data_IF_389923925001
#
_entry.id   IF_389923925001
#
_cell.length_a   1.000
_cell.length_b   1.000
_cell.length_c   1.000
_cell.angle_alpha   90.00
_cell.angle_beta   90.00
_cell.angle_gamma   90.00
#
_symmetry.space_group_name_H-M   'P 1'
#
loop_
_entity.id
_entity.type
_entity.pdbx_description
1 polymer ?
#
# COMPACT_ATOMS: atom_id res chain seq x y z
N UNK A 1 2.99 18.77 8.20
CA UNK A 1 2.51 17.42 7.71
C UNK A 1 1.53 18.40 6.70
N UNK A 2 1.82 17.64 5.17
CA UNK A 2 0.93 18.00 4.28
C UNK A 2 -0.66 17.66 4.51
N UNK A 3 -1.41 18.64 4.72
CA UNK A 3 -2.80 18.45 4.94
C UNK A 3 -3.67 18.42 3.83
N UNK A 4 -3.72 17.38 3.32
CA UNK A 4 -4.70 17.23 2.25
C UNK A 4 -5.67 16.82 2.05
N UNK A 5 -5.85 16.30 3.42
CA UNK A 5 -7.19 15.85 3.56
C UNK A 5 -7.74 15.80 5.09
N UNK A 6 -9.49 15.45 5.14
CA UNK A 6 -9.82 15.62 6.27
C UNK A 6 -9.60 14.87 7.35
N UNK A 7 -8.97 13.19 6.70
CA UNK A 7 -9.14 11.60 7.10
C UNK A 7 -7.49 11.42 6.80
N UNK A 8 -6.84 10.92 7.81
CA UNK A 8 -6.15 10.22 7.29
C UNK A 8 -5.76 8.63 8.25
N UNK A 9 -6.08 7.48 6.95
CA UNK A 9 -6.69 6.42 6.94
C UNK A 9 -5.68 5.11 6.78
N UNK A 10 -5.60 4.21 7.80
CA UNK A 10 -4.95 3.32 7.75
C UNK A 10 -3.03 3.43 7.70
N UNK A 11 -2.63 4.19 8.77
CA UNK A 11 -1.21 4.00 8.85
C UNK A 11 -0.17 2.90 8.69
N UNK A 12 0.62 2.56 8.16
CA UNK A 12 1.88 1.62 8.74
C UNK A 12 2.77 2.39 8.93
N UNK A 13 3.62 1.86 9.78
CA UNK A 13 5.43 2.23 10.31
C UNK A 13 6.08 1.32 10.08
N UNK A 14 6.99 1.83 9.58
CA UNK A 14 8.37 1.03 9.18
C UNK A 14 9.49 1.21 10.04
N UNK A 15 10.50 1.21 10.07
CA UNK A 15 11.88 1.38 10.86
C UNK A 15 13.53 0.77 10.21
N UNK A 16 14.13 1.25 9.66
CA UNK A 16 14.93 1.01 9.13
C UNK A 16 15.89 0.41 10.52
N UNK A 17 16.23 -1.11 10.39
CA UNK A 17 17.10 -1.57 11.59
C UNK A 17 17.92 -1.71 10.99
N UNK A 18 18.54 -1.84 9.69
CA UNK A 18 19.45 -2.63 9.00
C UNK A 18 21.00 -1.97 9.80
N UNK A 19 21.98 -2.31 9.65
CA UNK A 19 23.39 -1.89 10.41
C UNK A 19 24.20 -1.52 9.17
N UNK A 20 23.96 -2.07 7.58
CA UNK A 20 24.82 -1.49 6.49
C UNK A 20 23.67 -0.53 6.00
N UNK A 21 22.96 0.05 6.26
CA UNK A 21 22.01 1.12 5.88
C UNK A 21 22.50 2.66 5.95
N UNK A 22 22.53 3.42 5.17
CA UNK A 22 22.80 4.62 5.44
C UNK A 22 21.69 5.72 6.01
N UNK A 23 20.61 5.03 5.80
CA UNK A 23 19.36 5.80 6.91
C UNK A 23 18.52 5.09 8.02
N UNK A 24 19.72 4.08 8.35
CA UNK A 24 20.07 3.43 9.90
C UNK A 24 18.91 4.50 10.83
N UNK A 25 18.15 3.63 11.67
CA UNK A 25 17.16 4.13 13.12
C UNK A 25 16.37 5.30 11.99
N UNK A 26 15.91 5.65 10.75
CA UNK A 26 14.85 6.39 10.27
C UNK A 26 13.86 5.33 10.26
N UNK A 27 12.40 6.51 10.97
CA UNK A 27 11.22 6.05 10.74
C UNK A 27 10.84 6.38 9.64
N UNK A 28 9.12 5.66 9.08
CA UNK A 28 8.73 6.02 8.04
C UNK A 28 7.14 5.19 8.18
N UNK A 29 6.29 6.49 7.86
CA UNK A 29 4.89 6.34 7.95
C UNK A 29 4.22 6.52 6.80
N UNK A 30 3.42 5.45 6.17
CA UNK A 30 3.01 5.61 5.12
C UNK A 30 1.64 5.69 5.53
N UNK A 31 0.23 6.19 4.80
CA UNK A 31 -1.05 6.57 4.81
C UNK A 31 -1.65 7.01 3.64
N UNK A 32 -2.83 6.54 3.84
CA UNK A 32 -3.66 7.11 2.87
C UNK A 32 -4.29 8.50 3.30
N UNK A 33 -4.33 8.87 2.64
CA UNK A 33 -4.81 10.72 2.79
C UNK A 33 -6.18 10.62 1.78
N UNK A 34 -7.64 11.46 3.12
CA UNK A 34 -8.78 11.18 1.90
C UNK A 34 -8.93 12.81 1.88
N UNK A 35 -9.30 13.73 0.87
CA UNK A 35 -9.83 14.76 0.53
C UNK A 35 -11.01 14.84 1.30
N UNK A 36 -11.77 15.98 1.48
CA UNK A 36 -13.44 16.02 2.02
C UNK A 36 -14.29 15.81 0.74
N UNK A 37 -13.95 15.03 -0.68
CA UNK A 37 -14.60 14.89 -1.96
C UNK A 37 -14.36 13.55 -1.87
N UNK A 38 -13.97 12.94 -0.86
CA UNK A 38 -13.23 11.77 -1.22
C UNK A 38 -12.38 11.27 -2.18
N UNK A 39 -11.29 12.14 -2.60
CA UNK A 39 -10.41 12.10 -3.35
C UNK A 39 -9.12 11.27 -2.30
N UNK A 40 -8.21 10.44 -2.78
CA UNK A 40 -7.12 9.71 -2.41
C UNK A 40 -5.95 9.91 -2.88
N UNK A 41 -4.78 9.73 -1.92
CA UNK A 41 -3.26 9.97 -2.18
C UNK A 41 -2.80 8.86 -0.93
N UNK A 42 -1.42 8.25 -1.92
CA UNK A 42 -0.93 8.13 -0.75
C UNK A 42 0.30 8.60 0.11
N UNK A 43 0.56 8.82 0.73
CA UNK A 43 1.22 9.74 1.70
C UNK A 43 2.35 9.20 2.11
N UNK A 44 3.70 9.51 2.40
CA UNK A 44 5.07 8.65 3.65
C UNK A 44 5.54 10.01 4.00
N UNK A 45 5.77 10.06 5.14
CA UNK A 45 6.27 10.31 6.25
C UNK A 45 7.42 10.04 6.81
N UNK A 46 8.48 10.54 7.11
CA UNK A 46 9.79 10.10 7.33
C UNK A 46 10.38 11.02 8.65
N UNK A 47 10.84 10.41 9.56
CA UNK A 47 11.74 10.86 10.33
C UNK A 47 13.31 10.27 10.51
N UNK A 48 14.14 11.37 11.07
CA UNK A 48 15.71 10.52 11.12
C UNK A 48 15.88 11.08 12.34
N UNK A 49 15.00 11.21 12.95
CA UNK A 49 15.59 11.59 14.54
C UNK A 49 15.23 11.36 15.74
N UNK A 50 14.29 10.10 15.43
CA UNK A 50 13.65 9.38 16.42
C UNK A 50 12.30 9.80 16.61
N UNK A 51 11.87 10.07 15.73
CA UNK A 51 10.38 10.70 15.76
C UNK A 51 10.06 12.32 15.97
N UNK A 52 11.15 13.18 16.48
CA UNK A 52 11.25 14.12 16.77
C UNK A 52 10.74 15.35 16.03
N UNK A 53 11.24 14.72 14.67
CA UNK A 53 10.71 15.51 13.43
C UNK A 53 10.13 14.93 12.26
N UNK A 54 9.60 15.46 11.25
CA UNK A 54 8.99 14.74 10.37
C UNK A 54 9.08 15.79 9.03
N UNK A 55 8.84 15.11 8.00
CA UNK A 55 9.21 15.30 5.94
C UNK A 55 8.00 14.55 5.65
N UNK A 56 6.89 15.05 4.94
CA UNK A 56 6.03 14.47 4.10
C UNK A 56 6.65 14.28 2.69
N UNK A 57 5.71 13.65 2.27
CA UNK A 57 5.79 14.10 0.60
C UNK A 57 4.30 12.98 -0.03
N UNK A 58 3.96 13.22 -0.92
CA UNK A 58 3.36 12.92 -1.92
C UNK A 58 3.62 11.48 -2.91
N UNK A 59 3.15 10.22 -2.31
CA UNK A 59 4.18 9.22 -3.38
C UNK A 59 3.11 8.73 -4.62
N UNK A 60 1.84 8.48 -4.63
CA UNK A 60 0.69 8.29 -5.19
C UNK A 60 0.36 9.89 -6.20
N UNK A 61 0.12 9.28 -7.46
CA UNK A 61 -0.96 10.46 -7.83
C UNK A 61 -2.00 10.43 -7.26
N UNK A 62 -2.66 11.64 -6.79
CA UNK A 62 -3.93 11.71 -6.20
C UNK A 62 -5.29 10.94 -7.30
N UNK A 63 -5.79 10.54 -6.37
CA UNK A 63 -7.17 9.52 -7.68
C UNK A 63 -8.06 10.25 -6.92
N UNK A 64 -9.22 10.63 -7.90
CA UNK A 64 -10.35 11.26 -8.07
C UNK A 64 -11.41 10.13 -7.90
N UNK A 65 -12.22 10.66 -6.63
CA UNK A 65 -13.61 9.31 -6.46
C UNK A 65 -14.54 9.13 -7.87
N UNK A 66 -14.71 8.28 -7.41
CA UNK A 66 -14.77 6.96 -6.76
C UNK A 66 -13.33 6.05 -7.10
N UNK A 67 -12.27 6.59 -8.39
CA UNK A 67 -11.40 6.01 -8.06
C UNK A 67 -10.51 5.84 -7.10
N UNK A 68 -9.85 5.13 -6.25
CA UNK A 68 -9.00 5.36 -4.98
C UNK A 68 -7.79 4.45 -4.75
N UNK A 69 -6.71 4.63 -4.54
CA UNK A 69 -5.82 4.36 -3.89
C UNK A 69 -5.74 4.36 -2.09
N UNK A 70 -4.82 3.47 -1.77
CA UNK A 70 -5.49 2.71 -0.62
C UNK A 70 -4.70 2.16 0.24
N UNK A 71 -4.96 1.56 1.65
CA UNK A 71 -4.19 0.11 2.14
C UNK A 71 -2.57 0.30 1.82
N UNK A 72 -1.69 0.95 2.20
CA UNK A 72 -0.56 1.35 1.67
C UNK A 72 0.26 0.25 2.77
N UNK A 73 1.01 -0.64 2.75
CA UNK A 73 2.46 -1.13 3.46
C UNK A 73 3.66 -0.58 3.19
N UNK A 74 4.95 -0.39 4.22
CA UNK A 74 6.39 -0.21 4.07
C UNK A 74 7.22 -1.52 4.45
N UNK A 75 7.92 -1.73 3.94
CA UNK A 75 9.15 -2.39 4.19
C UNK A 75 10.84 -1.79 3.88
N UNK A 76 11.90 -1.74 4.93
CA UNK A 76 13.08 -1.37 4.32
C UNK A 76 13.88 -2.57 4.05
N UNK A 77 14.42 -2.34 2.85
CA UNK A 77 15.67 -3.22 2.35
C UNK A 77 17.14 -3.17 3.59
N UNK A 78 17.79 -3.92 3.56
CA UNK A 78 19.03 -3.81 4.19
C UNK A 78 20.56 -2.97 3.58
N UNK A 79 20.31 -2.43 2.14
CA UNK A 79 20.79 -1.45 1.86
C UNK A 79 19.82 -0.13 2.03
N UNK A 80 18.93 -0.05 2.79
CA UNK A 80 18.27 1.34 3.06
C UNK A 80 16.82 1.73 2.23
N UNK A 81 16.93 0.55 1.19
CA UNK A 81 15.74 1.15 0.12
C UNK A 81 14.66 0.90 1.05
N UNK A 82 14.06 1.59 0.81
CA UNK A 82 12.40 1.86 1.05
C UNK A 82 11.58 1.78 0.18
N UNK A 83 10.53 0.23 0.17
CA UNK A 83 9.93 -0.16 -0.42
C UNK A 83 8.16 0.13 -0.04
N UNK A 84 7.09 0.46 -0.65
CA UNK A 84 6.18 0.96 -0.50
C UNK A 84 5.25 -0.01 -1.38
N UNK A 85 3.92 -1.02 -0.90
CA UNK A 85 2.80 -1.45 -1.80
C UNK A 85 1.59 -0.55 -1.38
N UNK A 86 0.46 -0.64 -2.10
CA UNK A 86 -0.75 0.11 -1.95
C UNK A 86 -1.76 -0.66 -3.04
N UNK A 87 -3.08 -0.58 -2.77
CA UNK A 87 -3.66 -0.85 -3.91
C UNK A 87 -4.28 -0.11 -4.53
N UNK A 88 -4.68 -0.08 -5.99
CA UNK A 88 -5.31 0.88 -6.73
C UNK A 88 -5.87 0.23 -7.16
N UNK A 89 -7.53 0.87 -6.81
CA UNK A 89 -8.76 0.58 -7.84
C UNK A 89 -9.28 1.82 -8.88
N UNK A 90 -10.13 1.11 -9.70
CA UNK A 90 -10.61 1.92 -10.85
C UNK A 90 -12.12 1.68 -10.35
N UNK A 91 -12.42 2.55 -10.05
CA UNK A 91 -14.25 1.89 -10.01
C UNK A 91 -14.87 2.37 -11.21
N UNK A 92 -15.58 1.03 -11.76
CA UNK A 92 -16.13 0.62 -12.90
C UNK A 92 -16.75 -0.79 -12.39
N UNK A 93 -17.37 -0.87 -11.25
CA UNK A 93 -18.26 -1.85 -10.98
C UNK A 93 -19.73 -1.89 -11.15
N UNK A 94 -20.47 -2.46 -10.92
CA UNK A 94 -22.12 -2.18 -11.05
C UNK A 94 -22.51 -0.93 -10.12
N UNK A 95 -22.23 -1.32 -9.19
CA UNK A 95 -22.38 0.31 -8.55
C UNK A 95 -21.90 1.50 -8.55
N UNK A 96 -20.45 1.40 -9.08
CA UNK A 96 -19.62 2.96 -9.28
C UNK A 96 -18.93 2.33 -8.18
N UNK A 97 -18.46 1.46 -7.61
CA UNK A 97 -17.29 0.76 -6.79
C UNK A 97 -16.48 0.27 -6.78
N UNK A 98 -15.67 -0.23 -6.15
CA UNK A 98 -14.55 -1.39 -6.69
C UNK A 98 -14.85 -2.48 -6.50
N UNK A 99 -16.01 -3.01 -5.41
CA UNK A 99 -16.34 -4.32 -5.60
C UNK A 99 -16.86 -5.00 -6.84
N UNK A 100 -16.09 -6.78 -6.85
CA UNK A 100 -16.36 -7.32 -7.39
C UNK A 100 -15.38 -6.87 -9.11
N UNK A 101 -14.07 -5.89 -9.16
CA UNK A 101 -13.74 -5.48 -9.91
C UNK A 101 -12.47 -6.08 -9.61
N UNK A 102 -11.60 -5.87 -10.97
CA UNK A 102 -9.94 -6.37 -10.42
C UNK A 102 -9.16 -4.87 -10.53
N UNK A 103 -8.79 -5.03 -8.94
CA UNK A 103 -7.93 -3.69 -8.14
C UNK A 103 -6.18 -3.99 -8.32
N UNK A 104 -5.61 -3.50 -8.64
CA UNK A 104 -3.74 -3.48 -9.28
C UNK A 104 -3.10 -3.04 -7.38
N UNK A 105 -2.16 -3.95 -7.60
CA UNK A 105 -1.56 -3.87 -6.16
C UNK A 105 0.22 -3.27 -7.19
N UNK A 106 0.42 -2.04 -6.41
CA UNK A 106 0.91 -1.03 -6.90
C UNK A 106 2.19 -0.90 -6.21
N UNK A 107 3.32 -0.51 -6.57
CA UNK A 107 4.92 -0.90 -6.23
C UNK A 107 5.58 0.36 -6.45
N UNK A 108 6.48 0.84 -5.30
CA UNK A 108 7.09 2.33 -5.51
C UNK A 108 8.49 1.76 -4.50
N UNK A 109 9.63 2.36 -5.06
CA UNK A 109 10.80 2.48 -3.94
C UNK A 109 11.53 3.50 -3.99
N UNK A 110 12.04 4.15 -2.52
CA UNK A 110 12.74 4.89 -3.03
C UNK A 110 14.69 4.53 -2.18
N UNK A 111 15.23 5.13 -3.03
CA UNK A 111 16.74 4.90 -2.53
C UNK A 111 17.48 6.00 -1.62
N UNK A 112 16.67 6.85 -1.35
CA UNK A 112 17.30 8.21 -0.52
C UNK A 112 16.55 8.41 1.04
N UNK A 113 16.33 7.49 1.13
CA UNK A 113 15.78 7.29 2.81
C UNK A 113 14.46 7.91 2.61
N UNK A 114 13.09 7.87 1.52
CA UNK A 114 11.91 8.08 1.23
C UNK A 114 11.59 9.80 0.65
N UNK A 115 12.57 10.83 0.45
CA UNK A 115 12.61 11.95 -0.06
C UNK A 115 12.40 11.70 -1.69
N UNK A 116 12.53 10.64 -2.57
CA UNK A 116 11.97 10.45 -3.45
C UNK A 116 11.62 9.47 -4.07
N UNK A 117 10.80 9.48 -5.08
CA UNK A 117 9.91 7.67 -5.21
C UNK A 117 9.92 7.40 -6.22
N UNK A 118 10.37 5.70 -7.00
CA UNK A 118 10.34 5.57 -8.00
C UNK A 118 8.79 5.49 -8.74
N UNK A 119 8.53 5.62 -10.30
CA UNK A 119 7.61 5.43 -11.25
C UNK A 119 6.77 4.80 -10.49
N UNK A 120 5.47 4.72 -10.33
CA UNK A 120 4.73 3.38 -9.85
C UNK A 120 4.41 2.11 -11.13
N UNK A 121 4.87 1.17 -10.27
CA UNK A 121 4.35 -0.24 -10.97
C UNK A 121 3.47 -0.98 -10.49
N UNK A 122 3.00 -1.97 -11.50
CA UNK A 122 1.69 -2.83 -11.17
C UNK A 122 2.94 -4.15 -11.21
N UNK A 123 2.67 -4.57 -9.75
CA UNK A 123 3.35 -6.16 -9.67
C UNK A 123 1.92 -7.04 -9.51
N UNK A 124 0.80 -6.79 -9.58
CA UNK A 124 0.07 -7.64 -9.78
C UNK A 124 -1.44 -7.34 -9.84
N UNK A 125 -2.63 -7.96 -10.31
CA UNK A 125 -3.92 -7.98 -9.92
C UNK A 125 -4.66 -8.55 -9.14
N UNK A 126 -5.75 -8.08 -8.34
CA UNK A 126 -6.46 -9.23 -7.67
C UNK A 126 -7.83 -9.00 -7.71
N UNK A 127 -8.73 -9.74 -7.98
CA UNK A 127 -10.12 -9.75 -8.28
C UNK A 127 -10.66 -9.36 -6.67
N UNK A 128 -11.62 -8.42 -6.84
CA UNK A 128 -12.12 -7.74 -5.09
C UNK A 128 -13.42 -8.75 -4.82
N UNK A 129 -14.08 -8.95 -3.68
CA UNK A 129 -15.13 -9.37 -3.10
C UNK A 129 -15.84 -8.70 -4.20
N UNK A 130 -17.66 -9.33 -4.14
CA UNK A 130 -18.70 -8.53 -4.61
C UNK A 130 -19.21 -7.53 -3.82
N UNK A 131 -19.66 -6.87 -4.39
CA UNK A 131 -20.24 -5.70 -3.30
C UNK A 131 -22.00 -6.40 -3.09
N UNK A 132 -21.36 -7.54 -2.30
CA UNK A 132 -22.84 -8.05 -1.67
C UNK A 132 -23.73 -7.52 -0.51
N UNK A 133 -23.29 -6.44 0.51
CA UNK A 133 -23.57 -6.24 1.39
C UNK A 133 -23.34 -4.24 1.48
N UNK A 134 -23.32 -3.69 0.21
CA UNK A 134 -23.01 -2.02 0.21
C UNK A 134 -21.89 -1.69 0.31
N UNK A 135 -20.65 -2.07 0.30
CA UNK A 135 -19.14 -2.44 1.24
C UNK A 135 -18.24 -1.64 -0.02
N UNK A 136 -17.56 -0.52 -0.55
CA UNK A 136 -17.24 -0.14 -1.66
C UNK A 136 -15.94 -1.19 -2.32
N UNK A 137 -15.18 -1.76 -1.19
CA UNK A 137 -14.16 -2.85 -1.24
C UNK A 137 -15.02 -4.50 -1.36
N UNK A 138 -16.38 -4.27 -1.47
CA UNK A 138 -17.25 -5.98 -1.73
C UNK A 138 -17.38 -6.69 -0.16
N UNK A 139 -17.49 -7.36 0.20
CA UNK A 139 -17.99 -8.53 1.23
C UNK A 139 -18.26 -9.87 0.89
N UNK A 140 -18.06 -10.68 2.08
CA UNK A 140 -17.98 -12.34 1.66
C UNK A 140 -19.35 -12.34 1.88
N UNK A 141 -19.64 -13.30 0.41
CA UNK A 141 -21.33 -13.24 0.03
C UNK A 141 -22.07 -14.24 0.79
N UNK A 142 -23.15 -13.73 1.04
CA UNK A 142 -24.15 -14.08 1.74
C UNK A 142 -23.62 -13.44 3.40
N UNK A 143 -23.12 -12.53 3.36
CA UNK A 143 -22.30 -11.85 5.12
C UNK A 143 -22.81 -10.59 4.67
N UNK A 144 -22.32 -10.26 6.05
CA UNK A 144 -22.08 -8.59 6.13
C UNK A 144 -21.01 -7.91 6.66
N UNK A 145 -20.07 -9.16 6.16
CA UNK A 145 -18.54 -8.50 6.59
C UNK A 145 -17.76 -8.27 5.13
N UNK A 146 -17.52 -7.18 5.93
CA UNK A 146 -16.56 -6.25 4.66
C UNK A 146 -15.11 -7.00 4.37
N UNK A 147 -15.09 -6.78 3.14
CA UNK A 147 -13.44 -7.40 3.16
C UNK A 147 -12.96 -6.06 2.56
N UNK A 148 -11.32 -5.91 2.57
CA UNK A 148 -10.46 -4.77 2.27
C UNK A 148 -9.18 -6.11 1.53
N UNK A 149 -9.04 -5.78 0.46
CA UNK A 149 -7.29 -6.17 0.21
C UNK A 149 -6.38 -5.32 1.16
N UNK A 150 -5.98 -5.59 1.92
CA UNK A 150 -5.07 -4.86 2.35
C UNK A 150 -3.67 -5.94 1.76
N UNK A 151 -2.63 -4.77 1.48
CA UNK A 151 -1.58 -5.82 0.88
C UNK A 151 -0.65 -5.73 2.18
N UNK A 152 0.25 -6.98 1.89
CA UNK A 152 1.84 -7.03 3.27
C UNK A 152 2.49 -7.00 2.93
N UNK A 153 3.83 -6.51 2.46
CA UNK A 153 5.02 -6.45 2.20
C UNK A 153 5.89 -6.62 2.96
N UNK A 154 7.13 -7.35 2.30
CA UNK A 154 7.99 -7.85 3.22
C UNK A 154 9.15 -7.62 2.17
N UNK A 155 10.39 -7.71 2.56
CA UNK A 155 11.82 -8.02 2.10
C UNK A 155 12.89 -9.10 2.75
N UNK A 156 13.75 -9.72 1.91
CA UNK A 156 14.76 -10.93 2.30
C UNK A 156 15.85 -10.30 2.71
N UNK A 157 15.69 -9.62 4.08
CA UNK A 157 17.17 -9.10 4.31
C UNK A 157 18.21 -9.82 4.93
N UNK A 158 18.07 -11.35 4.82
CA UNK A 158 19.30 -12.38 4.46
C UNK A 158 20.44 -11.62 3.53
N UNK A 159 21.50 -13.06 4.02
CA UNK A 159 22.17 -13.19 2.80
C UNK A 159 22.22 -14.38 2.26
N UNK A 160 21.15 -14.73 1.75
CA UNK A 160 21.36 -16.09 0.81
C UNK A 160 20.79 -15.83 -0.17
N UNK A 161 20.61 -16.67 -1.36
CA UNK A 161 20.05 -16.62 -2.52
C UNK A 161 19.13 -15.95 -2.81
N UNK A 162 18.15 -15.37 -1.77
CA UNK A 162 16.85 -14.68 -1.85
C UNK A 162 17.39 -13.11 -1.35
N UNK A 163 18.11 -12.79 -0.94
CA UNK A 163 18.73 -11.77 -0.26
C UNK A 163 18.23 -10.56 -1.36
N UNK A 164 17.45 -9.27 -1.03
CA UNK A 164 16.61 -8.45 -1.73
C UNK A 164 15.16 -8.47 -2.28
N UNK A 165 14.81 -10.06 -2.30
CA UNK A 165 14.02 -10.27 -2.96
C UNK A 165 12.47 -9.61 -2.20
N UNK A 166 11.47 -9.36 -2.77
CA UNK A 166 10.31 -8.86 -2.04
C UNK A 166 9.45 -10.10 -2.44
N UNK A 167 8.39 -10.23 -0.94
CA UNK A 167 7.39 -10.93 -1.20
C UNK A 167 5.97 -9.64 -0.62
N UNK A 168 5.09 -9.96 -1.52
CA UNK A 168 3.75 -9.01 -0.82
C UNK A 168 2.75 -10.42 -0.87
N UNK A 169 1.97 -10.30 0.66
CA UNK A 169 0.88 -11.25 0.28
C UNK A 169 -0.89 -10.39 0.25
N UNK A 170 -1.57 -10.71 -0.42
CA UNK A 170 -2.65 -9.93 -0.95
C UNK A 170 -3.71 -11.37 -0.79
N UNK A 171 -5.62 -11.12 -0.81
CA UNK A 171 -5.87 -11.58 -1.27
C UNK A 171 -6.87 -11.93 -2.65
N UNK A 172 -7.30 -13.05 -3.46
CA UNK A 172 -7.75 -12.50 -4.58
C UNK A 172 -8.86 -13.41 -4.26
N UNK A 173 -10.57 -12.92 -5.12
CA UNK A 173 -11.47 -13.40 -5.45
C UNK A 173 -12.00 -14.34 -6.49
N UNK A 174 -10.92 -14.96 -6.59
CA UNK A 174 -11.32 -15.56 -8.21
C UNK A 174 -11.75 -17.28 -8.22
N UNK A 175 -12.62 -17.06 -9.11
CA UNK A 175 -13.63 -18.72 -8.89
C UNK A 175 -15.21 -18.39 -7.71
N UNK A 176 -15.08 -17.06 -7.41
CA UNK A 176 -16.19 -17.21 -6.26
C UNK A 176 -15.85 -17.60 -4.59
N UNK A 177 -14.42 -17.55 -4.44
CA UNK A 177 -13.79 -17.88 -3.34
C UNK A 177 -12.72 -16.71 -3.10
N UNK A 178 -12.24 -16.68 -1.60
CA UNK A 178 -11.48 -15.80 -1.05
C UNK A 178 -9.91 -16.65 -0.95
N UNK A 179 -8.20 -16.45 -1.39
CA UNK A 179 -7.69 -17.11 -2.01
C UNK A 179 -6.59 -15.97 -1.32
N UNK A 180 -6.00 -16.56 -0.72
CA UNK A 180 -4.44 -15.74 0.27
C UNK A 180 -3.70 -16.21 -0.91
N UNK A 181 -2.71 -14.88 -1.75
CA UNK A 181 -1.72 -15.35 -2.72
C UNK A 181 -0.52 -14.34 -2.26
N UNK A 182 0.74 -14.86 -2.83
CA UNK A 182 1.91 -14.43 -2.52
C UNK A 182 2.44 -13.95 -3.78
N UNK A 183 3.22 -12.95 -4.21
CA UNK A 183 3.50 -12.14 -5.19
C UNK A 183 4.90 -11.90 -5.11
N UNK A 184 6.09 -12.30 -5.83
CA UNK A 184 7.61 -12.27 -5.15
C UNK A 184 8.24 -11.39 -6.89
N UNK A 185 9.29 -10.32 -6.27
CA UNK A 185 9.89 -10.02 -7.11
C UNK A 185 11.07 -10.62 -8.28
N UNK A 186 11.16 -10.75 -9.01
CA UNK A 186 12.69 -11.77 -9.94
C UNK A 186 13.72 -11.62 -9.16
#
# INVERSE_FOLDING_TARGET
PATLGSIADKPWLEADHSASSPFQNSLYVSVTQFAPNSDSQITVSRSRDGGATWATVNVSAKQTFPNVVQFSDLATGRDGTVYLSYMKCLANGPTGDCGGTVASLVFQKSTDGGVTWSAPVTMATATLAPDSCGAFYGCVPNTNERTSNIPSIAVDNGTGANSGKLYVSLYDYTGGRMQVRVVSSA
#
